data_IF_749571658433
#
_entry.id   IF_749571658433
#
_cell.length_a   1.000
_cell.length_b   1.000
_cell.length_c   1.000
_cell.angle_alpha   90.00
_cell.angle_beta   90.00
_cell.angle_gamma   90.00
#
_symmetry.space_group_name_H-M   'P 1'
#
loop_
_entity.id
_entity.type
_entity.pdbx_description
1 polymer ?
#
# COMPACT_ATOMS: atom_id res chain seq x y z
N UNK A 1 3.15 2.23 -25.72
CA UNK A 1 3.45 2.88 -24.49
C UNK A 1 4.56 3.70 -24.08
N UNK A 2 4.73 4.71 -23.50
CA UNK A 2 6.04 5.82 -23.08
C UNK A 2 6.68 5.08 -22.49
N UNK A 3 8.00 5.50 -22.62
CA UNK A 3 9.65 5.34 -21.95
C UNK A 3 9.69 6.43 -21.32
N UNK A 4 10.36 6.12 -19.73
CA UNK A 4 10.78 7.20 -18.96
C UNK A 4 10.20 7.38 -17.50
N UNK A 5 10.74 8.52 -17.01
CA UNK A 5 10.37 8.49 -15.24
C UNK A 5 8.91 9.14 -15.20
N UNK A 6 8.22 9.43 -16.20
CA UNK A 6 6.38 10.19 -16.25
C UNK A 6 5.37 9.08 -16.97
N UNK A 7 6.03 7.38 -17.39
CA UNK A 7 5.13 6.53 -17.72
C UNK A 7 4.19 6.27 -16.79
N UNK A 8 3.42 6.91 -16.17
CA UNK A 8 2.50 6.01 -15.08
C UNK A 8 2.21 4.88 -15.69
N UNK A 9 1.60 3.86 -15.35
CA UNK A 9 0.48 3.24 -15.30
C UNK A 9 -0.92 3.54 -15.29
N UNK A 10 -1.77 3.01 -15.74
CA UNK A 10 -3.40 3.92 -15.53
C UNK A 10 -3.64 3.61 -14.28
N UNK A 11 -3.37 1.78 -13.25
CA UNK A 11 -3.96 1.77 -12.17
C UNK A 11 -3.18 2.58 -11.57
N UNK A 12 -1.93 3.60 -11.34
CA UNK A 12 -0.73 4.24 -10.43
C UNK A 12 -1.43 5.51 -10.47
N UNK A 13 -1.87 5.97 -11.48
CA UNK A 13 -3.07 7.34 -11.76
C UNK A 13 -4.48 7.06 -11.32
N UNK A 14 -4.78 6.00 -11.71
CA UNK A 14 -6.71 5.92 -10.78
C UNK A 14 -6.05 5.35 -9.13
N UNK A 15 -5.36 4.91 -9.14
CA UNK A 15 -5.06 4.91 -7.18
C UNK A 15 -4.86 6.09 -6.92
N UNK A 16 -3.75 6.88 -7.32
CA UNK A 16 -3.06 8.15 -6.97
C UNK A 16 -4.79 9.08 -6.68
N UNK A 17 -5.18 9.57 -8.11
CA UNK A 17 -6.09 10.34 -7.87
C UNK A 17 -7.42 9.87 -7.09
N UNK A 18 -7.65 8.62 -6.65
CA UNK A 18 -8.73 8.32 -5.83
C UNK A 18 -8.35 8.32 -4.33
N UNK A 19 -7.28 8.27 -3.94
CA UNK A 19 -6.59 8.42 -2.34
C UNK A 19 -6.59 9.65 -2.11
N UNK A 20 -6.42 10.50 -3.36
CA UNK A 20 -6.35 11.63 -2.56
C UNK A 20 -7.43 12.72 -2.23
N UNK A 21 -8.83 12.19 -2.55
CA UNK A 21 -9.51 12.56 -2.03
C UNK A 21 -9.99 13.99 -2.87
N UNK A 22 -9.96 13.97 -4.16
CA UNK A 22 -9.79 15.18 -4.70
C UNK A 22 -9.03 16.74 -4.05
N UNK A 23 -7.96 16.66 -3.22
CA UNK A 23 -7.67 17.32 -2.42
C UNK A 23 -6.07 18.00 -2.84
N UNK A 24 -5.65 18.75 -2.09
CA UNK A 24 -4.23 18.95 -2.34
C UNK A 24 -3.30 18.10 -0.90
N UNK A 25 -2.40 17.53 -1.06
CA UNK A 25 -1.65 16.88 -0.28
C UNK A 25 -0.90 17.48 0.56
N UNK A 26 -0.66 18.99 0.37
CA UNK A 26 -0.23 19.66 1.06
C UNK A 26 -0.55 20.13 2.47
N UNK A 27 -0.34 19.98 3.79
CA UNK A 27 -0.74 20.26 4.79
C UNK A 27 -1.49 21.50 5.10
N UNK A 28 -2.74 21.65 5.29
CA UNK A 28 -3.66 22.99 5.45
C UNK A 28 -4.21 23.15 4.37
N UNK A 29 -3.71 22.58 3.06
CA UNK A 29 -4.56 23.29 1.66
C UNK A 29 -5.94 22.75 2.00
N UNK A 30 -6.60 23.07 1.47
CA UNK A 30 -8.49 23.10 0.80
C UNK A 30 -8.36 23.43 -0.54
N UNK A 31 -7.05 23.10 -1.45
CA UNK A 31 -7.43 23.43 -2.82
C UNK A 31 -8.01 21.93 -3.46
N UNK A 32 -9.30 22.18 -3.85
CA UNK A 32 -9.94 20.60 -4.66
C UNK A 32 -9.54 20.55 -6.38
N UNK A 33 -9.04 19.53 -6.74
CA UNK A 33 -8.21 19.55 -8.30
C UNK A 33 -9.21 19.55 -9.45
N UNK A 34 -10.63 19.00 -9.03
CA UNK A 34 -11.81 19.22 -10.05
C UNK A 34 -13.02 19.59 -9.39
N UNK A 35 -13.78 20.34 -10.57
CA UNK A 35 -14.96 21.03 -9.58
C UNK A 35 -15.81 20.46 -11.03
N UNK A 36 -17.18 20.13 -10.44
CA UNK A 36 -18.27 19.94 -11.43
C UNK A 36 -18.87 21.13 -12.30
N UNK A 37 -18.40 22.10 -11.90
CA UNK A 37 -18.48 23.42 -12.87
C UNK A 37 -17.60 23.48 -13.92
N UNK A 38 -16.56 22.79 -14.18
CA UNK A 38 -15.31 23.14 -15.18
C UNK A 38 -14.95 22.10 -15.23
N UNK A 39 -13.87 21.46 -16.12
CA UNK A 39 -13.13 20.29 -16.83
C UNK A 39 -11.48 20.66 -16.21
N UNK A 40 -11.87 21.71 -15.95
CA UNK A 40 -10.35 22.23 -15.45
C UNK A 40 -9.39 21.12 -14.58
N UNK A 41 -8.28 20.55 -14.80
CA UNK A 41 -7.52 20.10 -13.59
C UNK A 41 -6.58 20.60 -12.80
N UNK A 42 -6.38 21.03 -11.46
CA UNK A 42 -5.72 21.97 -10.63
C UNK A 42 -4.77 20.97 -10.31
N UNK A 43 -4.68 19.88 -10.69
CA UNK A 43 -3.54 18.93 -10.03
C UNK A 43 -2.25 18.69 -10.42
N UNK A 44 -1.38 18.45 -10.03
CA UNK A 44 0.03 17.91 -10.42
C UNK A 44 0.78 16.97 -9.78
N UNK A 45 0.82 16.01 -10.28
CA UNK A 45 1.34 14.33 -10.26
C UNK A 45 2.89 14.92 -9.82
N UNK A 46 3.34 14.86 -8.68
CA UNK A 46 4.44 15.37 -8.25
C UNK A 46 5.94 14.41 -7.85
N UNK A 47 6.65 14.72 -8.40
CA UNK A 47 7.76 13.17 -8.18
C UNK A 47 8.58 13.04 -6.17
N UNK A 48 8.06 12.77 -5.50
CA UNK A 48 9.04 12.80 -4.23
C UNK A 48 10.32 12.87 -4.36
N UNK A 49 11.29 11.94 -5.11
CA UNK A 49 12.34 11.91 -5.67
C UNK A 49 11.97 11.99 -7.51
N UNK A 50 13.12 13.43 -7.42
CA UNK A 50 12.69 14.48 -9.01
C UNK A 50 13.40 12.69 -9.99
N UNK A 51 12.12 13.24 -11.15
CA UNK A 51 12.36 12.21 -11.81
C UNK A 51 13.42 12.31 -12.98
N UNK A 52 14.66 13.19 -13.36
CA UNK A 52 15.21 13.71 -14.38
C UNK A 52 16.59 14.05 -13.20
N UNK A 53 17.95 13.59 -14.02
CA UNK A 53 18.95 14.05 -13.59
C UNK A 53 19.34 15.44 -13.29
N UNK A 54 19.70 16.06 -12.05
CA UNK A 54 19.99 17.52 -11.78
C UNK A 54 18.16 17.92 -10.98
N UNK A 55 17.15 16.85 -11.21
CA UNK A 55 16.07 17.45 -10.91
C UNK A 55 16.39 17.48 -9.07
N UNK A 56 15.02 18.31 -8.11
CA UNK A 56 15.35 17.57 -6.95
C UNK A 56 15.51 16.56 -6.18
N UNK A 57 16.04 16.41 -5.21
CA UNK A 57 16.17 14.95 -4.68
C UNK A 57 15.64 13.95 -5.69
N UNK A 58 16.61 13.87 -6.96
CA UNK A 58 16.89 12.87 -8.01
C UNK A 58 17.85 11.65 -7.21
N UNK A 59 17.71 10.43 -6.70
CA UNK A 59 18.53 9.65 -6.52
C UNK A 59 18.74 8.91 -7.96
N UNK A 60 20.11 8.68 -8.01
CA UNK A 60 20.86 7.74 -9.60
C UNK A 60 20.11 6.29 -9.52
N UNK A 61 20.13 6.01 -8.36
CA UNK A 61 20.06 4.30 -8.21
C UNK A 61 18.48 4.48 -8.36
N UNK A 62 17.80 4.70 -8.83
CA UNK A 62 16.28 4.85 -8.97
C UNK A 62 15.78 4.29 -10.61
N UNK A 63 15.11 3.39 -10.65
CA UNK A 63 14.72 3.02 -12.45
C UNK A 63 13.81 3.85 -12.58
N UNK A 64 13.03 3.84 -13.93
CA UNK A 64 12.08 4.53 -14.34
C UNK A 64 10.46 4.05 -13.82
N UNK A 65 10.86 2.95 -13.65
CA UNK A 65 9.27 2.14 -13.09
C UNK A 65 9.55 2.11 -11.49
N UNK A 66 10.38 2.83 -10.71
CA UNK A 66 10.41 3.49 -9.57
C UNK A 66 10.07 4.65 -9.56
N UNK A 67 10.59 5.75 -10.69
CA UNK A 67 10.12 6.97 -10.22
C UNK A 67 8.52 6.93 -10.75
N UNK A 68 8.10 6.28 -11.61
CA UNK A 68 6.76 6.46 -11.98
C UNK A 68 5.80 5.27 -11.30
N UNK A 69 6.27 5.10 -10.20
CA UNK A 69 5.51 4.12 -9.17
C UNK A 69 4.67 4.98 -8.35
N UNK A 70 3.26 4.53 -7.94
CA UNK A 70 2.66 5.25 -7.15
C UNK A 70 3.54 5.73 -5.36
N UNK A 71 4.26 5.12 -4.93
CA UNK A 71 5.39 5.37 -3.90
C UNK A 71 5.84 6.93 -4.14
N UNK A 72 6.67 7.04 -4.87
CA UNK A 72 7.21 8.14 -5.35
C UNK A 72 6.48 9.15 -6.34
N UNK A 73 5.00 8.96 -6.15
CA UNK A 73 4.04 10.31 -6.34
C UNK A 73 3.58 10.74 -5.33
N UNK A 74 3.24 12.02 -5.43
CA UNK A 74 2.13 13.18 -4.67
C UNK A 74 1.23 13.74 -5.45
N UNK A 75 -0.30 13.97 -5.35
CA UNK A 75 -0.65 15.40 -5.92
C UNK A 75 -0.84 17.05 -5.01
N UNK A 76 -0.47 17.68 -5.33
CA UNK A 76 -0.26 18.40 -4.97
C UNK A 76 -1.02 19.45 -6.11
N UNK A 77 -1.52 21.37 -5.84
CA UNK A 77 -1.36 22.34 -6.62
C UNK A 77 -0.66 22.77 -7.03
N UNK A 78 -0.46 23.60 -7.86
CA UNK A 78 0.55 24.52 -8.76
C UNK A 78 1.23 25.38 -7.96
N UNK A 79 0.59 25.91 -6.76
CA UNK A 79 1.49 26.59 -5.51
C UNK A 79 2.17 25.69 -4.52
N UNK A 80 1.42 24.52 -4.65
CA UNK A 80 2.29 23.85 -3.47
C UNK A 80 3.77 22.98 -4.31
N UNK A 81 3.18 22.50 -5.83
CA UNK A 81 4.43 21.49 -5.97
C UNK A 81 5.82 22.75 -6.17
N UNK A 82 5.42 24.17 -6.79
CA UNK A 82 6.68 25.14 -6.33
C UNK A 82 7.28 24.92 -5.10
N UNK A 83 6.00 25.24 -3.76
CA UNK A 83 7.09 25.30 -2.73
C UNK A 83 7.47 24.23 -2.27
N UNK A 84 7.60 22.61 -2.55
CA UNK A 84 7.99 21.88 -2.70
C UNK A 84 9.12 21.30 -3.33
N UNK A 85 9.97 21.98 -4.32
CA UNK A 85 10.52 22.92 -4.55
C UNK A 85 12.21 23.11 -4.01
N UNK A 86 12.05 23.18 -2.53
CA UNK A 86 12.82 23.53 -1.44
C UNK A 86 12.92 22.16 -1.05
N UNK A 87 14.46 22.13 -1.06
CA UNK A 87 14.87 20.27 -1.21
C UNK A 87 15.13 20.14 0.19
N UNK A 88 15.47 21.27 1.21
CA UNK A 88 15.94 21.90 2.57
C UNK A 88 14.73 21.77 3.40
N UNK A 89 13.73 21.89 3.10
CA UNK A 89 12.47 21.76 3.85
C UNK A 89 11.76 20.19 3.45
N UNK A 90 11.93 20.34 2.13
CA UNK A 90 10.86 19.25 1.78
C UNK A 90 12.07 17.71 1.52
N UNK A 91 12.21 17.09 2.18
CA UNK A 91 13.30 15.84 1.92
C UNK A 91 11.65 14.70 1.45
N UNK A 92 12.75 13.64 1.10
CA UNK A 92 12.24 12.45 0.58
C UNK A 92 11.47 11.76 1.64
N UNK A 93 11.96 11.62 2.63
CA UNK A 93 10.92 11.49 3.93
C UNK A 93 9.85 11.73 4.56
N UNK A 94 10.16 13.27 4.08
CA UNK A 94 8.91 14.43 4.74
C UNK A 94 7.76 14.43 3.93
N UNK A 95 8.19 14.49 2.09
CA UNK A 95 7.19 14.18 1.03
C UNK A 95 6.30 12.66 1.59
N UNK A 96 7.03 11.73 1.42
CA UNK A 96 6.08 10.23 2.14
C UNK A 96 5.49 11.01 3.00
N UNK A 97 5.87 11.17 4.55
CA UNK A 97 5.05 11.64 5.36
C UNK A 97 3.59 12.60 5.50
N UNK A 98 3.95 13.19 4.40
CA UNK A 98 2.86 14.25 3.69
C UNK A 98 1.74 13.26 3.37
N UNK A 99 2.49 12.47 2.09
CA UNK A 99 1.69 11.64 1.22
C UNK A 99 0.58 10.45 2.35
N UNK A 100 1.44 10.27 3.27
CA UNK A 100 0.71 9.19 4.39
C UNK A 100 -0.34 9.92 5.30
N UNK A 101 0.10 11.00 5.62
CA UNK A 101 -0.76 11.48 6.48
C UNK A 101 -2.26 12.01 5.41
N UNK A 102 -1.83 12.77 4.63
CA UNK A 102 -3.39 13.18 4.15
C UNK A 102 -4.14 11.56 3.47
N UNK A 103 -3.53 10.90 2.84
CA UNK A 103 -4.39 9.39 2.59
C UNK A 103 -4.82 8.96 3.71
N UNK A 104 -4.28 8.92 4.82
CA UNK A 104 -5.20 8.33 6.07
C UNK A 104 -6.25 9.34 6.31
N UNK A 105 -5.96 10.49 6.13
CA UNK A 105 -7.03 11.59 6.44
C UNK A 105 -8.30 12.11 5.47
N UNK A 106 -7.95 11.37 4.16
CA UNK A 106 -9.12 10.91 3.47
C UNK A 106 -10.01 10.30 3.75
N UNK A 107 -8.98 8.96 3.90
CA UNK A 107 -9.59 7.83 3.98
C UNK A 107 -11.03 7.67 5.70
N UNK A 108 -9.80 8.57 6.68
CA UNK A 108 -10.91 8.87 7.97
C UNK A 108 -12.11 9.64 7.50
N UNK A 109 -12.22 10.53 6.35
CA UNK A 109 -13.21 11.42 6.03
C UNK A 109 -14.45 10.69 5.14
N UNK A 110 -14.26 9.66 4.43
CA UNK A 110 -15.06 8.88 3.38
C UNK A 110 -15.49 7.55 3.99
N UNK A 111 -14.97 7.34 5.33
CA UNK A 111 -15.96 6.46 6.44
C UNK A 111 -15.51 4.64 5.61
N UNK A 112 -14.18 3.78 6.62
CA UNK A 112 -14.13 3.16 6.13
C UNK A 112 -15.20 1.55 6.05
N UNK A 113 -16.11 1.35 6.63
CA UNK A 113 -17.15 1.05 7.27
C UNK A 113 -18.33 1.23 6.08
N UNK A 114 -18.55 2.62 5.77
CA UNK A 114 -19.18 2.61 4.56
C UNK A 114 -19.24 2.33 3.49
N UNK A 115 -17.47 2.49 2.85
CA UNK A 115 -17.17 1.77 1.94
C UNK A 115 -17.49 0.25 1.80
N UNK A 116 -16.85 -0.22 2.78
CA UNK A 116 -17.17 -1.84 3.01
C UNK A 116 -18.94 -2.10 3.21
N UNK A 117 -19.39 -1.67 3.09
CA UNK A 117 -20.57 -2.26 3.39
C UNK A 117 -21.50 -1.62 1.83
N UNK A 118 -20.65 -0.27 1.13
CA UNK A 118 -21.68 -0.48 -0.20
C UNK A 118 -20.91 -0.82 -1.40
N UNK A 119 -19.31 -1.77 -0.87
CA UNK A 119 -18.68 -2.76 -1.59
C UNK A 119 -18.16 -3.73 -1.09
N UNK A 120 -19.43 -4.52 -0.69
CA UNK A 120 -19.04 -5.51 0.26
C UNK A 120 -18.16 -7.28 -0.63
N UNK A 121 -18.47 -7.19 -1.74
CA UNK A 121 -17.48 -7.83 -2.31
C UNK A 121 -15.90 -7.96 -2.71
N UNK A 122 -15.67 -6.36 -2.22
CA UNK A 122 -14.14 -5.48 -2.32
C UNK A 122 -13.24 -6.41 -1.99
N UNK A 123 -13.49 -7.14 -0.49
CA UNK A 123 -12.28 -7.89 0.12
C UNK A 123 -12.07 -9.31 -0.64
N UNK A 124 -13.31 -9.90 -0.75
CA UNK A 124 -13.55 -11.14 -2.00
C UNK A 124 -12.45 -11.73 -3.24
N UNK A 125 -12.95 -9.81 -3.73
CA UNK A 125 -11.88 -9.85 -5.28
C UNK A 125 -10.77 -9.55 -4.94
N UNK A 126 -10.09 -8.90 -4.05
CA UNK A 126 -8.45 -8.46 -3.67
C UNK A 126 -8.44 -9.91 -3.30
N UNK A 127 -8.94 -10.63 -2.66
CA UNK A 127 -8.28 -11.97 -2.33
C UNK A 127 -8.43 -13.14 -3.31
N UNK A 128 -9.32 -13.43 -4.07
CA UNK A 128 -9.42 -13.83 -5.77
C UNK A 128 -8.31 -13.40 -6.71
N UNK A 129 -8.14 -11.89 -6.62
CA UNK A 129 -6.66 -12.09 -7.65
C UNK A 129 -5.25 -12.32 -6.50
N UNK A 130 -4.95 -11.48 -5.74
CA UNK A 130 -3.93 -12.13 -5.49
C UNK A 130 -3.84 -13.36 -4.93
N UNK A 131 -4.47 -14.14 -4.68
CA UNK A 131 -4.24 -15.99 -4.47
C UNK A 131 -4.70 -16.36 -5.73
N UNK A 132 -4.99 -15.86 -6.91
CA UNK A 132 -4.48 -16.64 -8.42
C UNK A 132 -3.08 -16.42 -8.85
N UNK A 133 -2.67 -15.53 -8.36
CA UNK A 133 -1.04 -15.32 -9.02
C UNK A 133 -0.44 -16.42 -8.01
N UNK A 134 -0.05 -17.30 -9.11
CA UNK A 134 0.77 -18.78 -8.66
C UNK A 134 2.28 -18.47 -8.52
N UNK A 135 3.13 -17.87 -7.47
CA UNK A 135 4.72 -17.45 -7.14
C UNK A 135 4.94 -18.86 -7.09
N UNK A 136 4.98 -19.61 -8.42
CA UNK A 136 6.08 -21.08 -8.38
C UNK A 136 5.44 -21.80 -7.04
N UNK A 137 5.15 -23.40 -7.29
CA UNK A 137 5.55 -24.40 -6.43
C UNK A 137 6.21 -25.01 -5.77
N UNK A 138 5.73 -24.37 -4.12
CA UNK A 138 6.20 -24.99 -3.29
C UNK A 138 5.67 -25.18 -2.05
N UNK A 139 5.71 -26.64 -1.29
CA UNK A 139 4.91 -27.35 -0.10
C UNK A 139 4.18 -26.10 0.83
N UNK A 140 2.93 -26.45 0.99
CA UNK A 140 2.10 -25.60 1.49
C UNK A 140 2.13 -25.40 3.28
N UNK A 141 2.90 -24.69 3.83
CA UNK A 141 3.42 -24.56 5.08
C UNK A 141 1.96 -24.18 6.05
N UNK A 142 1.53 -24.74 7.18
CA UNK A 142 0.16 -24.86 7.63
C UNK A 142 0.46 -24.21 8.66
N UNK A 143 1.42 -23.84 9.40
CA UNK A 143 1.33 -22.62 10.81
C UNK A 143 0.40 -21.55 10.61
N UNK A 144 -0.55 -21.67 11.60
CA UNK A 144 -1.32 -20.46 12.01
C UNK A 144 -1.47 -20.13 13.24
N UNK A 145 -0.53 -20.12 14.06
CA UNK A 145 -0.52 -19.09 14.72
C UNK A 145 -0.36 -17.78 14.64
N UNK A 146 -1.68 -17.32 15.11
CA UNK A 146 -2.33 -15.96 15.42
C UNK A 146 -1.78 -15.42 16.56
N UNK A 147 -1.43 -14.22 16.47
CA UNK A 147 -0.96 -13.35 17.56
C UNK A 147 -1.22 -12.25 17.88
N UNK A 148 -1.93 -11.89 19.19
CA UNK A 148 -1.93 -10.46 19.40
C UNK A 148 -1.42 -9.73 18.56
N UNK A 149 -2.31 -8.46 18.13
CA UNK A 149 -1.45 -7.39 17.08
C UNK A 149 -0.92 -6.53 18.35
N UNK A 150 -1.18 -6.08 18.86
CA UNK A 150 -0.16 -5.18 19.95
C UNK A 150 0.59 -5.84 20.48
N UNK A 151 1.37 -7.00 21.00
CA UNK A 151 2.00 -7.73 21.14
C UNK A 151 2.95 -8.10 20.10
N UNK A 152 2.49 -7.95 18.87
CA UNK A 152 3.78 -7.98 17.91
C UNK A 152 3.74 -7.00 17.56
N UNK A 153 3.53 -5.73 17.20
CA UNK A 153 3.95 -4.65 17.17
C UNK A 153 5.12 -3.90 17.84
N UNK A 154 4.53 -4.31 19.41
CA UNK A 154 5.67 -4.29 20.68
C UNK A 154 7.13 -4.60 19.90
N UNK A 155 6.58 -5.80 19.91
CA UNK A 155 7.95 -7.09 19.68
C UNK A 155 8.57 -6.60 17.93
N UNK A 156 8.20 -6.06 17.46
CA UNK A 156 8.95 -5.87 15.90
C UNK A 156 8.83 -3.98 16.11
N UNK A 157 8.69 -3.64 17.16
CA UNK A 157 8.98 -2.28 16.87
C UNK A 157 8.34 -1.21 15.70
N UNK A 158 7.06 -1.58 15.79
CA UNK A 158 6.31 -1.38 14.70
C UNK A 158 5.75 0.82 14.93
N UNK A 159 6.04 1.75 14.28
CA UNK A 159 5.39 2.93 14.44
C UNK A 159 5.40 3.78 13.51
N UNK A 160 5.19 3.73 12.60
CA UNK A 160 4.28 4.32 11.33
C UNK A 160 3.46 3.45 10.82
N UNK A 161 2.93 2.40 10.89
CA UNK A 161 2.31 1.42 10.40
C UNK A 161 1.06 0.72 11.75
N UNK A 162 1.91 1.44 12.97
CA UNK A 162 0.87 1.10 14.40
C UNK A 162 -0.71 1.47 14.12
N UNK A 163 -0.88 2.90 13.66
CA UNK A 163 -1.74 3.54 13.70
C UNK A 163 -2.86 2.21 12.86
N UNK A 164 -2.62 2.01 11.65
CA UNK A 164 -2.96 1.13 10.20
C UNK A 164 -3.39 -0.24 11.04
N UNK A 165 -2.66 -0.93 11.40
CA UNK A 165 -2.71 -2.00 12.43
C UNK A 165 -3.71 -2.53 13.47
N UNK A 166 -3.79 -1.19 13.77
CA UNK A 166 -4.92 -0.99 15.59
C UNK A 166 -6.19 -0.62 14.56
N UNK A 167 -6.09 0.31 13.50
CA UNK A 167 -7.17 1.02 13.14
C UNK A 167 -8.26 -0.48 12.04
N UNK A 168 -7.77 -1.36 11.56
CA UNK A 168 -8.02 -2.42 10.44
C UNK A 168 -8.21 -3.80 11.48
N UNK A 169 -7.40 -3.91 12.63
CA UNK A 169 -7.39 -5.07 13.28
C UNK A 169 -9.05 -5.89 13.65
N UNK A 170 -9.76 -4.57 13.75
CA UNK A 170 -11.80 -4.92 13.66
C UNK A 170 -12.46 -5.52 12.80
N UNK A 171 -11.65 -5.63 12.03
CA UNK A 171 -12.24 -6.13 10.27
C UNK A 171 -11.54 -7.79 10.20
N UNK A 172 -11.09 -8.64 11.38
CA UNK A 172 -10.63 -9.99 11.50
C UNK A 172 -11.91 -10.66 11.40
N UNK A 173 -12.72 -10.60 12.04
CA UNK A 173 -13.87 -11.39 11.79
C UNK A 173 -14.22 -11.39 11.04
N UNK A 174 -14.83 -9.91 10.08
CA UNK A 174 -15.34 -10.19 8.69
C UNK A 174 -14.74 -10.96 7.40
N UNK A 175 -13.16 -11.15 7.84
CA UNK A 175 -12.32 -11.56 6.89
C UNK A 175 -12.36 -12.85 6.79
N UNK A 176 -12.50 -13.56 8.42
CA UNK A 176 -12.53 -15.20 8.75
C UNK A 176 -13.81 -15.36 7.93
N UNK A 177 -15.15 -14.60 7.83
CA UNK A 177 -16.55 -15.15 7.49
C UNK A 177 -15.77 -15.26 5.70
N UNK A 178 -15.52 -14.51 5.18
CA UNK A 178 -15.33 -14.75 4.18
C UNK A 178 -14.36 -15.74 3.26
N UNK A 179 -13.30 -15.84 4.77
CA UNK A 179 -12.07 -17.59 4.41
C UNK A 179 -13.55 -18.91 4.48
N UNK A 180 -13.75 -18.44 5.92
CA UNK A 180 -14.79 -19.46 5.88
C UNK A 180 -15.37 -20.14 4.12
N UNK A 181 -16.38 -19.11 4.16
CA UNK A 181 -16.93 -19.20 2.53
C UNK A 181 -16.10 -19.34 1.74
N UNK A 182 -15.17 -19.21 1.45
CA UNK A 182 -13.97 -19.78 0.40
C UNK A 182 -13.67 -21.28 0.35
N UNK A 183 -12.97 -21.49 1.69
CA UNK A 183 -13.07 -22.72 2.19
C UNK A 183 -13.81 -23.58 1.91
N UNK A 184 -15.24 -23.57 2.46
CA UNK A 184 -16.56 -24.25 1.92
C UNK A 184 -16.52 -24.41 0.84
N UNK A 185 -16.35 -23.69 -0.16
CA UNK A 185 -16.31 -24.50 -1.57
C UNK A 185 -15.17 -24.51 -2.04
N UNK A 186 -14.19 -25.81 -1.41
CA UNK A 186 -13.25 -26.54 -1.37
C UNK A 186 -11.77 -25.80 -2.23
N UNK A 187 -11.66 -24.35 -2.10
CA UNK A 187 -11.22 -23.58 -2.60
C UNK A 187 -9.78 -23.28 -1.50
N UNK A 188 -8.35 -23.19 -1.65
CA UNK A 188 -7.30 -23.01 -1.47
C UNK A 188 -6.70 -21.56 -1.37
N UNK A 189 -7.57 -20.69 -1.61
CA UNK A 189 -7.24 -19.03 -1.73
C UNK A 189 -6.65 -18.68 -0.63
N UNK A 190 -6.97 -18.65 0.69
CA UNK A 190 -6.84 -18.44 1.38
C UNK A 190 -5.35 -18.92 2.06
N UNK A 191 -4.58 -20.25 1.45
CA UNK A 191 -3.47 -20.61 2.01
C UNK A 191 -3.01 -20.05 0.94
N UNK A 192 -3.22 -20.04 -0.33
CA UNK A 192 -2.24 -19.39 -1.72
C UNK A 192 -2.09 -18.15 -1.61
N UNK A 193 -3.23 -17.46 -0.36
CA UNK A 193 -2.81 -15.41 -0.31
C UNK A 193 -2.03 -15.26 0.37
N UNK A 194 -2.38 -15.92 1.63
CA UNK A 194 -1.19 -15.94 3.31
C UNK A 194 0.36 -15.95 2.59
N UNK A 195 0.36 -17.20 2.09
CA UNK A 195 2.06 -17.85 0.97
C UNK A 195 2.72 -16.41 0.36
N UNK A 196 1.67 -16.21 -0.86
CA UNK A 196 1.86 -14.87 -1.56
C UNK A 196 2.53 -13.88 -0.82
N UNK A 197 1.66 -13.30 -0.01
CA UNK A 197 1.99 -12.40 1.33
C UNK A 197 3.77 -12.99 1.92
N UNK A 198 3.36 -14.04 2.47
CA UNK A 198 4.76 -14.56 3.18
C UNK A 198 6.56 -14.18 2.17
N UNK A 199 5.67 -14.89 0.82
CA UNK A 199 7.13 -14.90 0.06
C UNK A 199 7.23 -13.34 -0.55
N UNK A 200 6.20 -12.32 -0.21
CA UNK A 200 6.30 -10.81 -0.48
C UNK A 200 7.17 -10.10 0.26
N UNK A 201 7.00 -10.74 1.75
CA UNK A 201 7.92 -10.23 2.64
C UNK A 201 9.47 -10.69 2.79
N UNK A 202 9.46 -12.54 2.33
CA UNK A 202 10.53 -12.72 2.69
C UNK A 202 11.33 -11.85 1.21
N UNK A 203 11.17 -11.66 0.12
CA UNK A 203 11.61 -10.47 -0.57
C UNK A 203 12.21 -9.31 -0.42
N UNK A 204 11.07 -8.70 0.36
CA UNK A 204 11.32 -7.01 0.99
C UNK A 204 12.45 -7.34 1.92
N UNK A 205 12.93 -8.72 2.69
CA UNK A 205 13.67 -8.85 3.67
C UNK A 205 14.90 -9.05 3.12
N UNK A 206 15.15 -9.67 2.28
CA UNK A 206 16.09 -9.68 1.22
C UNK A 206 16.54 -8.80 0.69
N UNK A 207 15.89 -7.80 0.22
CA UNK A 207 16.55 -6.63 -0.62
C UNK A 207 16.84 -5.45 0.40
N UNK A 208 16.26 -5.26 1.74
CA UNK A 208 16.45 -4.58 2.80
C UNK A 208 17.35 -4.95 3.08
N UNK A 209 17.73 -5.76 3.87
CA UNK A 209 18.66 -6.43 4.73
C UNK A 209 19.97 -7.26 4.52
N UNK A 210 19.84 -7.62 3.41
CA UNK A 210 20.71 -8.09 2.83
C UNK A 210 21.10 -10.07 3.57
N UNK A 211 22.53 -9.84 4.27
CA UNK A 211 22.55 -11.09 4.67
C UNK A 211 22.09 -11.24 6.35
N UNK A 212 22.01 -9.16 6.87
CA UNK A 212 21.99 -9.41 8.30
C UNK A 212 20.66 -9.46 8.38
N UNK A 213 19.63 -10.57 8.81
CA UNK A 213 18.55 -10.91 9.01
C UNK A 213 18.13 -10.80 10.75
N UNK A 214 19.13 -10.51 11.57
CA UNK A 214 18.56 -10.48 12.62
C UNK A 214 17.77 -9.58 13.35
N UNK A 215 16.93 -9.70 14.30
CA UNK A 215 15.90 -9.01 15.22
C UNK A 215 15.88 -7.65 14.94
N UNK A 216 17.10 -7.12 15.16
CA UNK A 216 17.19 -6.19 15.93
C UNK A 216 17.02 -5.05 13.97
N UNK A 217 17.92 -5.99 13.17
CA UNK A 217 17.72 -5.67 12.18
C UNK A 217 16.54 -5.35 11.37
N UNK A 218 15.55 -6.14 11.73
CA UNK A 218 14.29 -6.58 11.23
C UNK A 218 13.70 -5.18 12.28
N UNK A 219 13.56 -5.08 13.68
CA UNK A 219 12.87 -3.90 13.68
C UNK A 219 13.50 -2.61 13.52
N UNK A 220 14.69 -2.19 13.54
CA UNK A 220 14.92 -1.00 12.70
C UNK A 220 14.51 -0.98 11.56
N UNK A 221 14.08 -1.76 10.11
CA UNK A 221 13.32 -1.60 9.41
C UNK A 221 11.98 -1.82 8.70
N UNK A 222 11.58 -2.33 10.44
CA UNK A 222 10.03 -3.03 10.32
C UNK A 222 8.99 -2.04 9.48
N UNK A 223 9.08 -0.85 9.26
CA UNK A 223 7.63 0.12 8.86
C UNK A 223 8.32 0.00 7.22
N UNK A 224 9.55 0.13 6.73
CA UNK A 224 10.28 -0.01 5.66
C UNK A 224 9.38 -1.16 4.98
N UNK A 225 9.95 -2.63 5.76
CA UNK A 225 9.22 -3.80 5.20
C UNK A 225 7.98 -4.00 5.11
N UNK A 226 7.13 -3.60 6.01
CA UNK A 226 5.34 -4.00 5.77
C UNK A 226 5.06 -2.63 4.70
N UNK A 227 5.85 -1.33 4.16
CA UNK A 227 5.75 -0.74 3.02
C UNK A 227 6.34 -1.20 1.89
N UNK A 228 7.20 -2.26 1.81
CA UNK A 228 7.57 -2.99 0.56
C UNK A 228 7.02 -3.82 0.38
N UNK A 229 6.15 -4.64 1.61
CA UNK A 229 5.24 -5.74 0.99
C UNK A 229 3.81 -5.29 0.76
N UNK A 230 3.62 -4.03 1.02
CA UNK A 230 2.15 -3.57 0.35
C UNK A 230 2.35 -3.05 -0.74
N UNK A 231 3.91 -2.36 -1.60
CA UNK A 231 3.77 -1.68 -2.37
C UNK A 231 4.09 -3.14 -3.86
N UNK A 232 4.68 -4.45 -3.35
CA UNK A 232 4.63 -5.86 -4.18
C UNK A 232 3.20 -6.20 -4.46
N UNK A 233 2.27 -5.74 -3.08
CA UNK A 233 0.82 -6.56 -3.28
C UNK A 233 -0.08 -5.84 -4.14
N UNK A 234 0.03 -4.67 -4.36
CA UNK A 234 -0.13 -3.61 -5.14
C UNK A 234 0.00 -3.79 -6.72
N UNK A 235 1.85 -3.77 -6.72
CA UNK A 235 2.53 -3.94 -8.42
C UNK A 235 1.26 -5.73 -8.85
N UNK A 236 1.57 -6.54 -7.77
CA UNK A 236 0.45 -8.10 -7.94
C UNK A 236 -0.69 -7.53 -8.61
N UNK A 237 -1.16 -6.94 -7.96
CA UNK A 237 -2.64 -6.82 -8.30
C UNK A 237 -2.61 -6.26 -9.59
N UNK A 238 -1.69 -5.07 -9.97
CA UNK A 238 -2.37 -3.98 -11.05
C UNK A 238 -1.93 -4.89 -12.39
N UNK A 239 -1.15 -6.37 -12.00
CA UNK A 239 -0.16 -7.18 -13.04
C UNK A 239 -1.85 -8.00 -12.88
N UNK A 240 -2.63 -8.15 -12.50
CA UNK A 240 -3.60 -9.22 -12.49
C UNK A 240 -4.55 -8.59 -13.81
N UNK A 241 -4.88 -10.01 -14.20
CA UNK A 241 -6.18 -9.62 -15.60
C UNK A 241 -6.93 -8.73 -15.22
N UNK A 242 -7.56 -9.52 -14.27
CA UNK A 242 -9.10 -8.59 -13.69
C UNK A 242 -8.92 -7.67 -13.04
N UNK A 243 -7.69 -6.72 -12.34
CA UNK A 243 -7.96 -5.55 -11.89
C UNK A 243 -8.33 -4.66 -12.41
N UNK A 244 -9.43 -4.76 -13.13
CA UNK A 244 -10.10 -3.70 -14.14
C UNK A 244 -11.49 -3.98 -13.73
N UNK A 245 -12.15 -4.86 -12.53
CA UNK A 245 -13.41 -4.88 -12.16
C UNK A 245 -13.73 -3.39 -11.78
N UNK A 246 -15.10 -3.32 -11.60
CA UNK A 246 -15.55 -2.13 -11.35
C UNK A 246 -15.85 -2.05 -10.00
N UNK A 247 -14.80 -2.01 -8.71
CA UNK A 247 -14.87 -1.95 -7.67
C UNK A 247 -13.67 -0.66 -7.70
N UNK A 248 -14.33 0.46 -7.18
CA UNK A 248 -13.30 1.50 -6.96
C UNK A 248 -12.17 1.15 -5.80
N UNK A 249 -11.10 1.84 -6.66
CA UNK A 249 -9.63 2.33 -5.39
C UNK A 249 -9.62 2.08 -4.51
N UNK A 250 -10.65 2.91 -3.81
CA UNK A 250 -11.03 3.23 -1.85
C UNK A 250 -11.08 1.90 -1.57
N UNK A 251 -11.83 1.49 -2.27
CA UNK A 251 -12.28 -0.30 -1.64
C UNK A 251 -11.40 -1.38 -1.50
N UNK A 252 -10.78 -1.37 -2.92
CA UNK A 252 -9.63 -1.82 -2.65
C UNK A 252 -8.04 -2.02 -2.03
N UNK A 253 -7.97 -0.66 -1.88
CA UNK A 253 -6.86 0.08 -0.82
C UNK A 253 -8.06 -0.64 0.65
N UNK A 254 -8.84 -0.47 1.00
CA UNK A 254 -9.37 -0.62 2.42
C UNK A 254 -9.05 -2.60 2.07
N UNK A 255 -9.66 -3.21 1.42
CA UNK A 255 -9.13 -4.76 1.38
C UNK A 255 -8.12 -4.97 1.45
N UNK A 256 -6.57 -4.18 0.74
CA UNK A 256 -5.52 -4.63 0.67
C UNK A 256 -5.23 -4.34 1.95
N UNK A 257 -5.29 -3.03 3.01
CA UNK A 257 -5.07 -2.84 4.12
C UNK A 257 -5.29 -3.91 5.20
N UNK A 258 -7.17 -4.80 5.24
CA UNK A 258 -7.34 -6.02 6.15
C UNK A 258 -6.29 -6.74 5.93
N UNK A 259 -6.12 -7.21 4.23
CA UNK A 259 -5.66 -8.49 4.33
C UNK A 259 -3.88 -8.46 4.96
N UNK A 260 -2.99 -7.27 4.31
CA UNK A 260 -1.68 -6.42 5.41
C UNK A 260 -2.01 -6.79 7.06
N UNK A 261 -2.86 -6.36 7.58
CA UNK A 261 -3.38 -6.86 9.30
C UNK A 261 -3.44 -8.21 9.03
N UNK A 262 -4.10 -8.87 8.75
CA UNK A 262 -4.47 -10.20 8.87
C UNK A 262 -3.04 -11.16 8.71
N UNK A 263 -2.27 -11.13 7.76
CA UNK A 263 -1.16 -11.64 7.26
C UNK A 263 0.08 -10.78 8.49
N UNK A 264 0.07 -9.91 9.42
CA UNK A 264 1.00 -9.43 10.11
C UNK A 264 0.54 -10.30 10.91
N UNK A 265 -0.71 -10.24 11.96
CA UNK A 265 -1.47 -10.74 12.91
C UNK A 265 -0.99 -12.45 12.81
N UNK A 266 -0.90 -13.27 11.47
CA UNK A 266 -0.91 -14.35 11.31
C UNK A 266 0.89 -15.05 10.68
N UNK A 267 1.65 -13.90 11.22
CA UNK A 267 3.13 -14.11 10.91
C UNK A 267 3.33 -14.15 9.98
N UNK A 268 2.76 -13.45 8.58
CA UNK A 268 3.08 -13.76 7.48
C UNK A 268 4.09 -12.63 7.15
N UNK A 269 4.13 -11.77 7.72
CA UNK A 269 4.80 -10.40 7.78
C UNK A 269 5.27 -10.05 8.81
N UNK A 270 6.81 -9.49 9.03
CA UNK A 270 7.57 -9.59 10.43
C UNK A 270 7.58 -11.14 11.45
N UNK A 271 8.58 -10.79 12.35
CA UNK A 271 8.53 -11.82 12.98
C UNK A 271 7.83 -12.34 14.07
N UNK A 272 7.84 -13.62 14.85
CA UNK A 272 6.80 -13.88 15.77
C UNK A 272 7.51 -13.34 17.23
N UNK A 273 6.57 -12.99 17.97
CA UNK A 273 7.23 -12.92 19.02
C UNK A 273 7.29 -14.30 20.04
N UNK A 274 8.72 -14.48 20.60
CA UNK A 274 8.95 -15.63 22.18
C UNK A 274 8.63 -15.06 22.68
#
# INVERSE_FOLDING_TARGET
MGKGPRNYSQLTIKRLYSLSGNQCAFPGCTTTFTSPKNDTNLSNICHIAGAEKGGERYDPNMTDKERASYDNLILLCANHHIATNDVSKHTVSSLKLMKQNHEKDILKKIGTTDILNKYPSSLATVINHISSISLDNVDILTSTNIYSPDKKIDYNKVIVYKPILEQYKVYHGKLNKIYSEIEKQGSFKKELLLQNINKLYLKAKGEILGEDSTIEKIRENADKLIELVENYLWELFEKSPNAKEDIPFEAVNIGMKIIIVDAFVRCKILEEPI
#
